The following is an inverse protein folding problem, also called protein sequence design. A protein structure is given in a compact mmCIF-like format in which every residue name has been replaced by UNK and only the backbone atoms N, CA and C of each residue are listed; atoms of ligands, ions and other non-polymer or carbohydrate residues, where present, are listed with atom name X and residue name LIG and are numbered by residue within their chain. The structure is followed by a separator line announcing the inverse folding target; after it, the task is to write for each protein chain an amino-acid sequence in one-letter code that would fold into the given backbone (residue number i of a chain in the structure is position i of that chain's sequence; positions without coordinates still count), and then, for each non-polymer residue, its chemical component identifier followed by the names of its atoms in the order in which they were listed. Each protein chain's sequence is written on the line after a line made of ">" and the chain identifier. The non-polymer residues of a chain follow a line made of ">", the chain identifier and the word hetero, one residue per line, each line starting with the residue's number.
data_IF_823352472828
#
_entry.id   IF_823352472828
#
_cell.length_a   1.000
_cell.length_b   1.000
_cell.length_c   1.000
_cell.angle_alpha   90.00
_cell.angle_beta   90.00
_cell.angle_gamma   90.00
#
_symmetry.space_group_name_H-M   'P 1'
#
loop_
_entity.id
_entity.type
_entity.pdbx_description
1 polymer ?
#
# COMPACT_ATOMS: atom_id res chain seq x y z
N UNK A 1 42.53 -9.70 3.28
CA UNK A 1 43.69 -8.42 3.74
C UNK A 1 45.18 -8.63 3.42
N UNK A 2 45.96 -9.82 2.88
CA UNK A 2 46.87 -9.92 2.57
C UNK A 2 47.04 -9.50 1.00
N UNK A 3 46.53 -9.69 0.08
CA UNK A 3 46.61 -9.20 -1.29
C UNK A 3 46.96 -7.31 -1.36
N UNK A 4 45.89 -6.85 -0.26
CA UNK A 4 46.61 -5.83 -0.10
C UNK A 4 47.88 -4.96 -0.03
N UNK A 5 48.09 -5.73 1.35
CA UNK A 5 49.40 -5.72 1.75
C UNK A 5 50.95 -5.58 1.01
N UNK A 6 50.28 -7.04 0.23
CA UNK A 6 51.35 -7.08 -0.69
C UNK A 6 51.43 -6.25 -2.08
N UNK A 7 50.44 -5.54 -2.19
CA UNK A 7 50.52 -4.17 -3.45
C UNK A 7 50.84 -3.10 -2.33
N UNK A 8 51.75 -3.05 -0.97
CA UNK A 8 51.93 -1.83 -0.53
C UNK A 8 50.98 -0.85 0.40
N UNK A 9 49.71 -1.98 0.59
CA UNK A 9 48.82 -0.88 1.68
C UNK A 9 48.96 -1.46 2.92
N UNK A 10 49.73 -0.95 3.59
CA UNK A 10 49.91 -1.61 5.62
C UNK A 10 48.66 -1.27 5.87
N UNK A 11 47.59 -0.09 6.06
CA UNK A 11 47.00 0.19 6.83
C UNK A 11 45.30 -0.19 5.79
N UNK A 12 44.13 -0.69 5.88
CA UNK A 12 42.98 -1.04 5.20
C UNK A 12 41.55 -0.26 5.98
N UNK A 13 40.54 0.13 5.51
CA UNK A 13 39.46 0.50 6.29
C UNK A 13 38.38 -0.53 5.20
N UNK A 14 37.54 -1.11 6.01
CA UNK A 14 36.47 -1.80 5.27
C UNK A 14 35.48 -0.91 4.92
N UNK A 15 34.90 -1.46 4.23
CA UNK A 15 33.34 -0.85 3.77
C UNK A 15 31.81 -1.81 3.91
N UNK A 16 31.33 -1.65 5.10
CA UNK A 16 30.22 -2.89 4.82
C UNK A 16 28.70 -1.92 5.30
N UNK A 17 27.82 -2.15 5.09
CA UNK A 17 26.56 -1.98 4.67
C UNK A 17 25.61 -2.06 5.95
N UNK A 18 24.80 -0.74 6.11
CA UNK A 18 23.30 -1.26 6.73
C UNK A 18 22.03 -1.43 5.81
N UNK A 19 22.78 -0.86 4.42
CA UNK A 19 20.91 -0.66 3.59
C UNK A 19 21.72 -0.41 2.10
N UNK A 20 20.43 -1.18 0.93
CA UNK A 20 20.89 -1.06 -0.19
C UNK A 20 22.25 -1.26 -0.95
N UNK A 21 22.20 -2.73 0.39
CA UNK A 21 23.56 -3.88 -0.49
C UNK A 21 22.55 -5.08 -0.87
N UNK A 22 21.53 -5.19 -0.92
CA UNK A 22 20.71 -6.26 -1.12
C UNK A 22 19.38 -6.51 -2.22
N UNK A 23 19.79 -5.43 -2.76
CA UNK A 23 18.47 -5.13 -4.03
C UNK A 23 18.12 -4.00 -4.63
N UNK A 24 18.39 -3.81 -5.99
CA UNK A 24 17.99 -2.47 -6.42
C UNK A 24 16.72 -1.93 -6.58
N UNK A 25 15.71 -2.48 -6.33
CA UNK A 25 14.12 -2.35 -5.22
C UNK A 25 14.16 -2.79 -4.00
N UNK A 26 14.55 -2.60 -3.18
CA UNK A 26 14.38 -3.55 -1.87
C UNK A 26 13.75 -2.33 -1.52
N UNK A 27 13.08 -2.42 -0.41
CA UNK A 27 11.55 -1.57 0.14
C UNK A 27 12.16 -1.22 1.48
N UNK A 28 12.54 -2.75 2.24
CA UNK A 28 12.65 -2.53 3.43
C UNK A 28 14.16 -3.43 3.40
N UNK A 29 15.06 -3.13 4.77
CA UNK A 29 16.09 -3.69 5.17
C UNK A 29 16.30 -4.81 5.10
N UNK A 30 16.59 -6.03 5.07
CA UNK A 30 17.01 -7.00 5.76
C UNK A 30 18.08 -7.19 6.82
N UNK A 31 17.80 -6.67 8.06
CA UNK A 31 18.36 -6.47 8.65
C UNK A 31 19.28 -6.96 9.52
N UNK A 32 18.81 -8.37 9.72
CA UNK A 32 19.81 -9.99 9.79
C UNK A 32 21.18 -10.35 9.13
N UNK A 33 20.49 -9.64 7.61
CA UNK A 33 21.80 -9.54 6.69
C UNK A 33 22.88 -8.69 6.55
N UNK A 34 22.29 -8.12 7.11
CA UNK A 34 23.36 -6.43 7.07
C UNK A 34 24.40 -6.66 8.95
N UNK A 35 23.14 -7.29 9.79
CA UNK A 35 24.01 -7.56 11.30
C UNK A 35 25.12 -9.23 10.49
N UNK A 36 25.07 -9.75 10.25
CA UNK A 36 25.40 -11.23 10.06
C UNK A 36 26.55 -10.40 9.06
N UNK A 37 26.59 -10.04 7.88
CA UNK A 37 27.77 -9.38 7.48
C UNK A 37 28.97 -8.24 7.98
N UNK A 38 27.97 -7.43 9.25
CA UNK A 38 28.84 -6.51 10.18
C UNK A 38 30.05 -7.78 10.97
N UNK A 39 29.06 -8.45 11.76
CA UNK A 39 29.46 -9.84 12.40
C UNK A 39 30.74 -10.29 11.83
N UNK A 40 30.55 -10.76 10.62
CA UNK A 40 31.92 -11.18 9.99
C UNK A 40 33.17 -10.37 9.90
N UNK A 41 32.74 -9.37 9.76
CA UNK A 41 34.05 -7.90 9.66
C UNK A 41 34.40 -8.33 10.66
N UNK A 42 34.03 -7.82 12.15
CA UNK A 42 34.26 -7.95 13.56
C UNK A 42 35.58 -9.37 13.61
N UNK A 43 34.95 -10.68 12.52
CA UNK A 43 35.83 -11.72 12.79
C UNK A 43 37.09 -11.63 12.08
N UNK A 44 37.14 -10.82 10.61
CA UNK A 44 38.30 -10.75 9.96
C UNK A 44 38.79 -9.56 10.72
N UNK A 45 38.32 -8.75 11.78
CA UNK A 45 39.40 -7.95 12.36
C UNK A 45 40.11 -8.62 13.43
N UNK A 46 39.29 -9.96 13.91
CA UNK A 46 39.97 -10.62 14.93
C UNK A 46 41.14 -11.95 15.01
N UNK A 47 40.81 -11.84 13.52
CA UNK A 47 41.85 -12.55 12.65
C UNK A 47 43.28 -11.97 12.49
N UNK A 48 42.96 -10.92 12.18
CA UNK A 48 44.16 -9.59 11.53
C UNK A 48 45.07 -9.33 12.35
N UNK A 49 45.90 -9.23 11.40
CA UNK A 49 47.03 -8.31 12.52
C UNK A 49 45.95 -7.09 13.00
N UNK A 50 46.78 -6.43 13.97
CA UNK A 50 45.68 -5.09 15.09
C UNK A 50 45.92 -4.01 14.56
N UNK A 51 46.85 -4.15 13.37
CA UNK A 51 47.38 -2.27 12.94
C UNK A 51 47.04 -2.66 11.26
N UNK A 52 46.53 -3.57 10.79
CA UNK A 52 45.94 -3.93 9.69
C UNK A 52 44.58 -3.08 9.29
N UNK A 53 43.60 -3.47 9.88
CA UNK A 53 42.15 -2.95 9.63
C UNK A 53 42.07 -1.82 10.52
N UNK A 54 42.23 -0.48 10.12
CA UNK A 54 41.81 0.88 11.02
C UNK A 54 40.44 0.82 11.58
N UNK A 55 39.37 0.62 10.70
CA UNK A 55 38.02 0.69 11.04
C UNK A 55 37.14 0.39 9.61
N UNK A 56 35.72 0.09 10.37
CA UNK A 56 34.82 0.33 8.83
C UNK A 56 33.44 1.27 8.80
N UNK A 57 33.98 1.80 7.44
CA UNK A 57 33.15 2.86 7.06
C UNK A 57 31.58 1.90 6.72
N UNK A 58 30.45 2.55 7.71
CA UNK A 58 29.24 1.90 7.79
C UNK A 58 28.18 2.46 6.83
N UNK A 59 28.34 2.53 5.53
CA UNK A 59 27.56 2.36 3.84
C UNK A 59 26.06 2.79 3.90
N UNK A 60 25.23 3.74 3.63
CA UNK A 60 24.12 2.96 3.55
C UNK A 60 23.24 3.51 1.68
N UNK A 61 23.96 2.82 0.88
CA UNK A 61 23.67 3.22 -0.32
C UNK A 61 22.39 3.41 -0.93
N UNK A 62 21.74 4.15 -1.56
CA UNK A 62 20.29 4.83 -1.80
C UNK A 62 19.79 3.95 -3.04
N UNK A 63 20.99 4.10 -4.57
CA UNK A 63 20.78 3.13 -5.76
C UNK A 63 22.42 2.27 -6.12
N UNK A 64 22.06 1.75 -6.98
CA UNK A 64 22.97 0.75 -7.16
C UNK A 64 23.84 2.13 -8.35
N UNK A 65 23.42 2.15 -9.55
CA UNK A 65 23.79 2.81 -10.30
C UNK A 65 23.29 4.07 -10.26
N UNK A 66 23.51 5.14 -11.13
CA UNK A 66 22.66 6.33 -11.57
C UNK A 66 21.05 6.30 -12.35
N UNK A 67 21.13 4.82 -12.64
CA UNK A 67 19.68 4.41 -13.86
C UNK A 67 18.87 3.67 -12.94
N UNK A 68 19.11 3.24 -11.86
CA UNK A 68 18.73 2.15 -10.92
C UNK A 68 17.72 2.80 -9.90
N UNK A 69 16.46 2.32 -9.94
CA UNK A 69 15.55 2.95 -9.21
C UNK A 69 16.06 3.17 -7.72
N UNK A 70 15.04 3.81 -6.74
CA UNK A 70 15.52 3.95 -4.96
C UNK A 70 15.59 2.63 -4.58
N UNK A 71 16.40 2.51 -3.91
CA UNK A 71 16.47 1.05 -2.90
C UNK A 71 16.25 1.41 -1.50
N UNK A 72 16.23 0.78 -0.21
CA UNK A 72 16.03 1.29 0.71
C UNK A 72 15.79 2.71 1.44
N UNK A 73 14.59 3.17 1.48
CA UNK A 73 15.04 4.78 2.15
C UNK A 73 15.48 4.81 3.60
N UNK A 74 16.06 6.26 3.94
CA UNK A 74 16.73 6.23 5.09
C UNK A 74 15.76 5.70 6.55
N UNK A 75 14.64 6.79 6.42
CA UNK A 75 14.28 6.67 7.23
C UNK A 75 13.79 5.04 8.21
N UNK A 76 13.35 4.10 6.84
CA UNK A 76 13.25 2.76 6.90
C UNK A 76 14.58 1.95 6.75
N UNK A 77 15.64 2.35 6.68
CA UNK A 77 17.10 1.86 7.37
C UNK A 77 17.71 2.53 9.00
N UNK A 78 16.94 3.26 9.35
CA UNK A 78 17.31 3.60 10.68
C UNK A 78 17.77 2.06 11.71
N UNK A 79 16.72 1.57 11.78
CA UNK A 79 16.32 0.43 12.71
C UNK A 79 17.81 -0.99 12.28
N UNK A 80 18.07 -0.92 11.06
CA UNK A 80 19.40 -1.57 10.63
C UNK A 80 20.38 -1.09 10.68
N UNK A 81 20.85 0.24 10.71
CA UNK A 81 21.75 1.27 10.69
C UNK A 81 21.90 0.94 12.82
N UNK A 82 21.14 1.26 13.57
CA UNK A 82 20.93 0.84 14.99
C UNK A 82 21.71 -0.54 15.34
N UNK A 83 21.21 -1.48 14.47
CA UNK A 83 21.72 -2.63 15.37
C UNK A 83 22.82 -2.87 14.57
N UNK A 84 23.22 -2.59 13.29
CA UNK A 84 24.59 -2.64 12.55
C UNK A 84 25.71 -1.75 13.38
N UNK A 85 25.54 -0.86 13.32
CA UNK A 85 26.45 0.47 14.67
C UNK A 85 26.36 -0.63 15.82
N UNK A 86 25.88 -0.61 16.17
CA UNK A 86 26.09 -0.84 18.01
C UNK A 86 26.55 -2.36 18.12
N UNK A 87 26.34 -3.31 17.18
CA UNK A 87 26.63 -4.92 16.80
C UNK A 87 28.39 -4.41 16.61
N UNK A 88 28.65 -3.47 15.96
CA UNK A 88 30.28 -3.20 15.53
C UNK A 88 30.72 -2.53 16.82
N UNK A 89 29.77 -1.44 17.67
CA UNK A 89 31.07 -0.60 18.90
C UNK A 89 30.80 -1.70 19.67
N UNK A 90 30.29 -2.93 20.14
CA UNK A 90 30.33 -3.68 21.37
C UNK A 90 30.83 -4.91 20.71
N UNK A 91 31.27 -4.99 19.72
CA UNK A 91 32.15 -6.52 19.25
C UNK A 91 31.36 -7.39 18.59
N UNK A 92 29.88 -7.16 19.25
CA UNK A 92 28.61 -8.24 18.96
C UNK A 92 27.46 -8.01 19.02
N UNK A 93 26.77 -8.65 18.72
CA UNK A 93 25.26 -8.58 19.15
C UNK A 93 24.62 -9.30 20.32
N UNK A 94 24.44 -9.09 21.19
CA UNK A 94 24.12 -9.69 22.58
C UNK A 94 22.87 -8.61 23.12
N UNK A 95 22.08 -9.82 23.83
CA UNK A 95 20.98 -9.26 24.27
C UNK A 95 20.80 -8.04 25.16
N UNK A 96 22.24 -7.58 25.80
CA UNK A 96 22.01 -6.25 26.01
C UNK A 96 22.24 -5.17 25.11
N UNK A 97 22.85 -5.17 24.23
CA UNK A 97 22.83 -4.25 23.03
C UNK A 97 21.42 -4.48 21.91
N UNK A 98 20.99 -5.57 21.97
CA UNK A 98 19.63 -5.71 21.72
C UNK A 98 18.93 -4.71 21.98
N UNK A 99 18.88 -4.63 23.51
CA UNK A 99 17.60 -4.18 24.68
C UNK A 99 18.36 -2.37 24.41
N UNK A 100 19.58 -2.27 24.15
CA UNK A 100 20.40 -0.53 23.34
C UNK A 100 19.55 -0.16 23.21
N UNK A 101 19.49 -1.05 21.42
CA UNK A 101 18.50 -0.33 20.39
C UNK A 101 17.21 -0.45 20.42
N UNK A 102 16.48 -0.92 20.86
CA UNK A 102 15.19 -1.47 21.40
C UNK A 102 14.52 0.29 22.20
N UNK A 103 15.99 0.23 23.20
CA UNK A 103 15.51 1.65 23.91
C UNK A 103 15.80 3.27 23.39
N UNK A 104 16.87 2.86 22.10
CA UNK A 104 16.92 4.02 21.68
C UNK A 104 16.13 4.39 20.53
N UNK A 105 15.14 3.43 20.12
CA UNK A 105 14.55 3.48 18.93
C UNK A 105 12.96 3.55 19.33
N UNK A 106 13.07 3.48 20.80
CA UNK A 106 12.10 3.15 21.55
C UNK A 106 11.08 2.10 20.84
N UNK A 107 10.80 1.12 20.03
CA UNK A 107 10.22 0.19 19.78
C UNK A 107 10.68 -1.08 20.70
N UNK A 108 9.56 -1.97 20.96
CA UNK A 108 9.51 -3.42 21.48
C UNK A 108 9.99 -4.21 21.42
N UNK A 109 10.25 -4.61 19.98
CA UNK A 109 10.63 -5.50 19.15
C UNK A 109 11.70 -5.31 17.74
N UNK A 110 12.37 -5.92 16.96
CA UNK A 110 13.56 -5.54 15.85
C UNK A 110 12.76 -6.05 14.88
N UNK A 111 12.13 -6.69 14.90
CA UNK A 111 11.20 -7.86 14.02
C UNK A 111 10.23 -7.21 13.56
N UNK A 112 9.51 -7.21 12.34
CA UNK A 112 8.99 -6.52 11.36
C UNK A 112 7.64 -6.89 12.24
N UNK A 113 6.90 -8.35 12.34
CA UNK A 113 6.18 -8.26 13.38
C UNK A 113 5.77 -7.45 14.04
N UNK A 114 6.63 -6.98 15.25
CA UNK A 114 6.78 -6.68 16.27
C UNK A 114 6.15 -5.02 16.14
N UNK A 115 6.93 -4.56 15.13
CA UNK A 115 7.20 -2.94 14.60
C UNK A 115 5.56 -2.66 14.25
N UNK A 116 4.54 -4.15 14.03
CA UNK A 116 3.08 -3.63 13.29
C UNK A 116 2.30 -3.61 14.69
N UNK A 117 2.76 -4.32 15.55
CA UNK A 117 1.72 -4.76 16.70
C UNK A 117 1.84 -4.17 17.99
N UNK A 118 2.94 -3.48 18.22
CA UNK A 118 3.71 -3.31 19.03
C UNK A 118 4.11 -1.55 19.42
N UNK A 119 3.75 -0.91 18.26
CA UNK A 119 4.63 0.95 17.96
C UNK A 119 5.75 0.73 17.27
N UNK A 120 5.76 1.69 16.56
CA UNK A 120 6.61 2.04 15.35
C UNK A 120 7.80 2.54 16.24
N UNK A 121 8.14 2.79 17.02
CA UNK A 121 9.28 3.93 17.77
C UNK A 121 9.21 5.21 17.59
N UNK A 122 9.71 5.69 19.22
CA UNK A 122 10.11 7.31 18.81
C UNK A 122 11.43 7.81 17.79
N UNK A 123 11.92 6.98 17.37
CA UNK A 123 13.26 7.61 16.35
C UNK A 123 12.81 8.64 15.55
N UNK A 124 13.35 9.17 14.59
CA UNK A 124 12.96 10.54 13.38
C UNK A 124 12.88 9.34 12.62
N UNK A 125 11.50 9.55 12.00
CA UNK A 125 10.84 8.46 11.03
C UNK A 125 10.39 7.55 10.84
N UNK A 126 9.88 7.06 11.86
CA UNK A 126 9.54 5.68 12.73
C UNK A 126 8.00 5.90 12.34
N UNK A 127 7.64 6.85 11.73
CA UNK A 127 5.85 6.99 10.91
C UNK A 127 6.35 6.33 9.41
N UNK A 128 6.89 6.84 9.03
CA UNK A 128 7.84 6.76 7.65
C UNK A 128 7.99 4.88 7.15
N UNK A 129 8.67 4.68 8.20
CA UNK A 129 8.83 2.61 8.70
C UNK A 129 7.66 2.34 8.46
N UNK A 130 6.69 3.00 9.23
CA UNK A 130 4.96 2.20 9.97
C UNK A 130 4.46 2.09 8.37
N UNK A 131 4.11 3.08 7.52
CA UNK A 131 3.92 3.13 6.35
C UNK A 131 4.62 1.85 5.30
N UNK A 132 5.57 2.31 5.15
CA UNK A 132 6.53 1.93 4.54
C UNK A 132 6.37 0.11 4.36
N UNK A 133 6.24 -0.27 5.54
CA UNK A 133 5.97 -1.79 5.92
C UNK A 133 4.37 -2.10 5.51
N UNK A 134 3.39 -1.36 5.73
CA UNK A 134 1.76 -1.63 5.62
C UNK A 134 1.68 -2.03 3.97
N UNK A 135 2.49 -0.36 3.68
CA UNK A 135 2.50 -1.08 1.84
C UNK A 135 2.78 -2.51 1.31
N UNK A 136 4.58 -2.42 2.01
CA UNK A 136 5.45 -3.63 1.43
C UNK A 136 4.94 -5.12 1.99
N UNK A 137 4.00 -5.02 3.11
CA UNK A 137 3.72 -6.48 3.59
C UNK A 137 2.21 -6.94 3.36
N UNK A 138 1.50 -5.81 3.78
CA UNK A 138 0.13 -5.80 3.84
C UNK A 138 -0.71 -5.21 2.11
N UNK A 139 -0.66 -4.10 2.05
CA UNK A 139 -1.44 -3.96 0.73
C UNK A 139 -1.26 -4.13 -0.86
N UNK A 140 0.17 -4.16 -0.63
CA UNK A 140 0.45 -5.27 -2.02
C UNK A 140 0.32 -6.53 -2.00
N UNK A 141 0.05 -7.19 -1.18
CA UNK A 141 -0.48 -8.44 -1.11
C UNK A 141 -2.07 -8.96 -1.13
N UNK A 142 -2.65 -7.48 -0.37
CA UNK A 142 -4.21 -7.63 -0.88
C UNK A 142 -4.75 -7.31 -1.90
N UNK A 143 -3.66 -7.12 -3.02
CA UNK A 143 -4.29 -6.36 -4.47
C UNK A 143 -4.19 -7.77 -5.07
N UNK A 144 -2.94 -8.07 -4.84
CA UNK A 144 -2.51 -9.66 -5.58
C UNK A 144 -3.65 -10.87 -5.56
N UNK A 145 -4.02 -11.08 -4.31
CA UNK A 145 -4.88 -11.61 -3.33
C UNK A 145 -6.43 -11.72 -4.21
N UNK A 146 -6.79 -10.16 -4.57
CA UNK A 146 -7.95 -9.78 -4.68
C UNK A 146 -7.81 -10.40 -6.57
N UNK A 147 -6.94 -10.16 -7.30
CA UNK A 147 -6.81 -10.05 -8.54
C UNK A 147 -6.48 -11.50 -8.65
N UNK A 148 -5.73 -11.99 -8.48
CA UNK A 148 -5.05 -13.91 -8.34
C UNK A 148 -6.13 -14.79 -7.70
N UNK A 149 -6.22 -14.58 -6.79
CA UNK A 149 -6.59 -15.81 -5.77
C UNK A 149 -8.63 -15.33 -5.60
N UNK A 150 -8.77 -13.99 -5.61
CA UNK A 150 -10.16 -14.13 -5.06
C UNK A 150 -11.57 -14.58 -6.32
N UNK A 151 -12.34 -15.42 -5.84
CA UNK A 151 -12.71 -16.65 -6.87
C UNK A 151 -13.71 -15.77 -7.28
N UNK A 152 -14.49 -14.75 -7.24
CA UNK A 152 -15.46 -13.91 -8.18
C UNK A 152 -14.49 -13.30 -9.23
N UNK A 153 -13.51 -12.85 -8.79
CA UNK A 153 -12.46 -11.85 -9.50
C UNK A 153 -12.27 -12.96 -10.73
N UNK A 154 -11.62 -14.00 -10.01
CA UNK A 154 -11.23 -14.89 -11.08
C UNK A 154 -11.88 -15.83 -12.03
N UNK A 155 -12.43 -16.22 -11.47
CA UNK A 155 -13.85 -17.19 -12.29
C UNK A 155 -14.99 -16.47 -12.85
N UNK A 156 -14.99 -15.56 -12.39
CA UNK A 156 -16.65 -14.87 -13.05
C UNK A 156 -16.30 -13.37 -13.65
N UNK A 157 -15.22 -12.61 -13.56
CA UNK A 157 -14.19 -11.74 -14.02
C UNK A 157 -12.82 -11.33 -14.22
N UNK A 158 -12.28 -12.58 -14.77
CA UNK A 158 -11.07 -13.22 -15.53
C UNK A 158 -10.57 -12.38 -16.52
N UNK A 159 -9.21 -12.51 -16.96
CA UNK A 159 -8.81 -11.44 -18.28
C UNK A 159 -9.71 -11.81 -19.50
N UNK A 160 -10.39 -12.73 -19.57
CA UNK A 160 -11.10 -13.35 -20.92
C UNK A 160 -12.40 -12.51 -20.59
N UNK A 161 -13.32 -12.19 -20.00
CA UNK A 161 -14.66 -11.84 -19.19
C UNK A 161 -13.96 -9.82 -19.26
N UNK A 162 -13.66 -9.75 -18.97
CA UNK A 162 -12.64 -8.19 -19.20
C UNK A 162 -12.71 -7.73 -20.26
N UNK A 163 -12.02 -8.25 -21.07
CA UNK A 163 -12.26 -8.24 -22.63
C UNK A 163 -13.27 -8.47 -23.36
N UNK A 164 -13.63 -8.49 -23.36
CA UNK A 164 -15.38 -8.52 -23.90
C UNK A 164 -16.74 -7.86 -22.92
N UNK A 165 -16.39 -7.07 -21.93
CA UNK A 165 -16.78 -6.14 -20.99
C UNK A 165 -18.55 -7.04 -20.80
N UNK A 166 -17.84 -8.56 -20.11
CA UNK A 166 -19.14 -8.84 -19.66
C UNK A 166 -18.76 -9.43 -18.24
N UNK A 167 -20.10 -9.08 -17.63
CA UNK A 167 -19.57 -10.15 -15.97
C UNK A 167 -21.63 -10.21 -15.93
N UNK A 168 -21.74 -11.30 -15.20
CA UNK A 168 -23.26 -11.47 -14.68
C UNK A 168 -23.14 -10.40 -13.35
N UNK A 169 -24.32 -9.93 -13.42
CA UNK A 169 -24.74 -8.93 -12.94
C UNK A 169 -24.71 -8.94 -11.02
N UNK A 170 -25.01 -10.01 -10.91
CA UNK A 170 -25.03 -10.49 -9.56
C UNK A 170 -23.37 -10.27 -8.79
N UNK A 171 -22.24 -10.82 -9.96
CA UNK A 171 -21.45 -10.50 -9.60
C UNK A 171 -20.52 -9.36 -9.18
N UNK A 172 -21.15 -8.46 -9.38
CA UNK A 172 -20.58 -7.36 -9.32
C UNK A 172 -20.76 -7.22 -8.02
N UNK A 173 -22.11 -7.32 -7.46
CA UNK A 173 -21.99 -6.78 -5.82
C UNK A 173 -20.95 -7.79 -4.61
N UNK A 174 -20.02 -8.72 -5.37
CA UNK A 174 -19.40 -9.34 -4.53
C UNK A 174 -18.32 -8.62 -4.92
N UNK A 175 -17.36 -8.47 -6.27
CA UNK A 175 -16.18 -7.83 -6.42
C UNK A 175 -16.47 -6.11 -6.42
N UNK A 176 -17.10 -5.66 -6.12
CA UNK A 176 -16.73 -4.40 -6.42
C UNK A 176 -17.17 -3.39 -4.80
N UNK A 177 -17.77 -3.64 -3.58
CA UNK A 177 -17.40 -3.50 -3.01
C UNK A 177 -16.23 -3.68 -2.21
N UNK A 178 -15.63 -4.64 -2.54
CA UNK A 178 -13.78 -5.01 -1.78
C UNK A 178 -13.24 -4.01 -2.50
N UNK A 179 -13.31 -4.40 -4.11
CA UNK A 179 -12.32 -3.07 -4.61
C UNK A 179 -12.32 -1.58 -4.05
N UNK A 180 -13.45 -1.30 -3.94
CA UNK A 180 -13.75 -0.11 -3.26
C UNK A 180 -13.13 0.52 -2.11
N UNK A 181 -13.37 -0.58 -1.20
CA UNK A 181 -12.60 -0.74 0.29
C UNK A 181 -11.54 -0.26 -0.34
N UNK A 182 -10.69 -1.47 -0.58
CA UNK A 182 -9.35 -2.17 -0.88
C UNK A 182 -8.11 -0.06 -1.65
N UNK A 183 -9.32 -0.12 -2.39
CA UNK A 183 -8.81 1.47 -3.38
C UNK A 183 -8.58 2.54 -2.25
N UNK A 184 -9.82 2.54 -1.31
CA UNK A 184 -9.95 3.60 -0.28
C UNK A 184 -8.80 3.59 0.76
N UNK A 185 -8.70 2.34 1.31
CA UNK A 185 -7.16 2.50 1.90
C UNK A 185 -5.98 2.48 1.39
N UNK A 186 -5.74 2.06 -0.18
CA UNK A 186 -4.73 2.43 -0.66
C UNK A 186 -4.73 3.95 -0.97
N UNK A 187 -5.55 4.79 -1.37
CA UNK A 187 -5.70 6.03 -1.36
C UNK A 187 -5.22 6.91 -0.30
N UNK A 188 -5.97 6.20 0.88
CA UNK A 188 -5.69 7.20 2.38
C UNK A 188 -4.25 7.01 2.41
N UNK A 189 -3.69 5.68 2.53
CA UNK A 189 -2.39 5.72 2.76
C UNK A 189 -1.00 6.36 2.12
N UNK A 190 -1.32 6.23 0.94
CA UNK A 190 -0.80 7.10 -0.48
C UNK A 190 -0.92 8.38 0.26
N UNK A 191 -1.75 8.95 0.73
CA UNK A 191 -1.80 10.67 0.57
C UNK A 191 -0.71 10.76 2.32
N UNK A 192 -1.12 9.79 3.12
CA UNK A 192 -0.22 10.09 4.51
C UNK A 192 1.06 9.16 4.04
N UNK A 193 1.75 8.51 3.63
CA UNK A 193 2.72 8.18 2.88
C UNK A 193 3.88 9.46 2.32
N UNK A 194 2.72 10.31 1.35
CA UNK A 194 3.25 11.31 0.31
C UNK A 194 3.54 12.55 1.69
N UNK A 195 2.91 12.96 2.06
CA UNK A 195 2.62 13.63 3.51
C UNK A 195 3.98 13.52 4.35
N UNK A 196 3.99 12.80 4.41
CA UNK A 196 5.38 11.92 5.72
C UNK A 196 6.84 11.96 4.73
N UNK A 197 6.99 11.38 3.55
CA UNK A 197 8.10 11.67 2.58
C UNK A 197 8.47 12.79 2.28
N UNK A 198 7.86 13.64 1.72
CA UNK A 198 7.67 15.30 1.63
C UNK A 198 8.52 15.94 2.80
N UNK A 199 8.60 15.48 4.41
CA UNK A 199 8.96 16.15 5.05
C UNK A 199 10.40 16.37 5.70
N UNK A 200 10.94 15.27 4.54
CA UNK A 200 12.31 14.49 4.33
C UNK A 200 13.35 14.24 2.94
N UNK A 201 12.31 14.45 2.19
CA UNK A 201 12.78 14.15 0.76
C UNK A 201 12.11 15.02 -0.14
N UNK A 202 12.93 15.16 -1.37
CA UNK A 202 12.49 16.61 -2.50
C UNK A 202 10.92 15.41 -3.14
N UNK A 203 10.59 16.74 -4.11
CA UNK A 203 9.50 16.00 -4.46
C UNK A 203 9.82 15.07 -5.83
N UNK A 204 11.26 15.16 -6.36
CA UNK A 204 11.12 13.89 -6.95
C UNK A 204 11.83 12.63 -6.61
N UNK A 205 12.08 12.23 -5.69
CA UNK A 205 12.71 11.23 -4.36
C UNK A 205 11.04 10.82 -3.89
N UNK A 206 9.97 11.36 -3.76
CA UNK A 206 9.16 11.05 -3.37
C UNK A 206 8.02 10.72 -4.58
N UNK A 207 8.01 11.46 -5.91
CA UNK A 207 7.23 10.66 -6.92
C UNK A 207 7.86 9.46 -7.26
N UNK A 208 8.79 9.04 -7.14
CA UNK A 208 9.86 8.19 -7.87
C UNK A 208 9.60 6.86 -7.03
N UNK A 209 9.57 7.66 -5.51
CA UNK A 209 9.05 6.06 -4.90
C UNK A 209 7.67 5.99 -4.78
N UNK A 210 6.78 6.76 -5.00
CA UNK A 210 5.60 6.18 -4.68
C UNK A 210 5.01 5.61 -6.15
N UNK A 211 5.63 6.13 -7.56
CA UNK A 211 5.26 5.18 -8.80
C UNK A 211 5.84 3.81 -8.62
N UNK A 212 6.94 3.71 -7.94
CA UNK A 212 7.64 2.36 -8.06
C UNK A 212 7.05 1.59 -6.59
N UNK A 213 6.26 1.55 -6.19
CA UNK A 213 5.82 0.95 -4.82
C UNK A 213 4.35 1.20 -4.63
N UNK A 214 3.48 2.43 -4.98
CA UNK A 214 2.20 2.58 -4.68
C UNK A 214 1.30 2.37 -6.09
N UNK A 215 1.67 3.66 -6.60
CA UNK A 215 1.12 3.40 -7.73
C UNK A 215 0.51 2.21 -8.95
N UNK A 216 1.64 1.28 -8.81
CA UNK A 216 1.18 -0.08 -10.07
C UNK A 216 0.11 -0.56 -9.09
N UNK A 217 -0.07 -0.75 -7.78
CA UNK A 217 -1.44 -1.40 -7.04
C UNK A 217 -2.56 -0.50 -6.93
N UNK A 218 -2.11 0.67 -7.42
CA UNK A 218 -3.85 1.97 -7.38
C UNK A 218 -4.05 1.53 -9.21
N UNK A 219 -3.11 1.46 -9.77
CA UNK A 219 -3.84 1.60 -11.06
C UNK A 219 -4.52 0.34 -11.92
N UNK A 220 -4.36 -0.76 -10.95
CA UNK A 220 -4.59 -2.43 -10.87
C UNK A 220 -5.94 -2.25 -10.42
N UNK A 221 -6.43 -1.52 -9.61
CA UNK A 221 -7.36 -1.30 -8.89
C UNK A 221 -8.69 -0.42 -9.50
N UNK A 222 -8.05 0.40 -9.48
CA UNK A 222 -8.71 1.32 -10.70
C UNK A 222 -9.40 0.47 -12.13
N UNK A 223 -8.01 0.01 -12.07
CA UNK A 223 -8.24 -0.68 -13.85
C UNK A 223 -9.79 -1.80 -13.78
N UNK A 224 -9.66 -2.64 -12.50
CA UNK A 224 -10.68 -3.50 -12.07
C UNK A 224 -11.85 -2.65 -11.87
N UNK A 225 -12.48 -1.40 -11.90
CA UNK A 225 -13.11 -0.55 -11.16
C UNK A 225 -14.16 -0.24 -12.22
N UNK A 226 -12.95 0.19 -13.19
CA UNK A 226 -13.32 0.58 -14.55
C UNK A 226 -14.06 -0.33 -15.51
N UNK A 227 -13.38 -1.83 -15.64
CA UNK A 227 -13.49 -2.55 -16.35
C UNK A 227 -14.96 -3.21 -15.90
N UNK A 228 -15.32 -3.33 -14.48
CA UNK A 228 -16.60 -3.60 -13.79
C UNK A 228 -17.77 -2.44 -14.42
N UNK A 229 -17.59 -1.29 -14.34
CA UNK A 229 -17.85 -0.25 -15.18
C UNK A 229 -18.62 -0.16 -16.45
N UNK A 230 -18.21 -0.65 -17.02
CA UNK A 230 -17.48 -0.61 -18.40
C UNK A 230 -18.34 -2.09 -18.80
N UNK A 231 -18.62 -3.10 -17.95
CA UNK A 231 -19.82 -4.23 -18.14
C UNK A 231 -20.71 -4.49 -17.54
N UNK A 232 -20.99 -3.22 -16.67
CA UNK A 232 -22.01 -3.07 -15.93
C UNK A 232 -23.32 -2.88 -16.63
N UNK A 233 -24.60 -3.79 -16.50
CA UNK A 233 -25.46 -3.27 -17.68
C UNK A 233 -26.01 -1.71 -17.53
N UNK A 234 -26.97 -1.30 -18.91
CA UNK A 234 -27.34 0.35 -18.26
C UNK A 234 -28.58 0.06 -16.93
N UNK A 235 -28.87 1.35 -16.23
CA UNK A 235 -29.89 1.40 -15.43
C UNK A 235 -31.29 1.23 -16.18
N UNK A 236 -32.05 0.34 -15.28
CA UNK A 236 -33.42 0.17 -15.76
C UNK A 236 -34.04 1.32 -16.32
N UNK A 237 -34.44 1.62 -17.51
CA UNK A 237 -35.38 2.90 -17.97
C UNK A 237 -36.09 3.73 -16.80
N UNK A 238 -36.44 4.54 -16.19
CA UNK A 238 -37.05 5.20 -15.58
C UNK A 238 -38.44 4.57 -15.68
N UNK A 239 -39.14 3.98 -14.68
CA UNK A 239 -40.66 3.83 -15.08
C UNK A 239 -41.48 4.68 -15.30
N UNK A 240 -42.40 4.79 -16.32
CA UNK A 240 -42.94 6.21 -16.61
C UNK A 240 -43.84 6.02 -15.61
N UNK A 241 -43.65 7.35 -15.09
CA UNK A 241 -44.68 7.93 -13.29
C UNK A 241 -46.02 7.61 -14.02
N UNK A 242 -46.82 7.38 -12.48
CA UNK A 242 -48.37 7.13 -12.97
C UNK A 242 -48.85 7.69 -13.84
N UNK A 243 -49.42 7.50 -15.24
CA UNK A 243 -50.40 8.00 -15.70
C UNK A 243 -51.41 8.87 -15.26
N UNK A 244 -51.59 10.07 -15.30
CA UNK A 244 -52.54 10.66 -14.45
C UNK A 244 -53.92 10.46 -15.11
N UNK A 245 -54.82 9.44 -14.70
CA UNK A 245 -56.24 8.86 -14.60
C UNK A 245 -56.92 10.24 -14.88
N UNK A 246 -56.95 10.10 -16.08
CA UNK A 246 -58.50 10.99 -16.42
C UNK A 246 -59.23 10.97 -15.87
N UNK A 247 -59.89 11.63 -15.03
CA UNK A 247 -60.95 11.32 -14.59
C UNK A 247 -62.37 11.12 -15.52
N UNK A 248 -63.12 10.59 -15.07
CA UNK A 248 -64.41 10.43 -15.40
C UNK A 248 -65.19 11.69 -16.07
N UNK A 249 -65.70 11.89 -17.07
CA UNK A 249 -66.33 12.85 -17.25
C UNK A 249 -67.94 12.93 -17.00
N UNK A 250 -68.53 14.05 -16.03
CA UNK A 250 -69.62 14.00 -14.71
C UNK A 250 -70.85 13.62 -16.39
N UNK A 251 -71.59 12.39 -16.43
CA UNK A 251 -72.73 12.45 -17.23
C UNK A 251 -73.96 12.21 -15.97
N UNK A 252 -74.63 13.12 -16.06
CA UNK A 252 -75.75 13.71 -15.02
C UNK A 252 -76.94 12.34 -15.09
N UNK A 253 -77.33 12.00 -14.21
CA UNK A 253 -78.25 11.98 -13.70
C UNK A 253 -79.53 12.22 -14.47
N UNK A 254 -80.30 11.18 -15.14
CA UNK A 254 -81.92 11.94 -15.50
C UNK A 254 -82.94 10.32 -14.79
N UNK A 255 -83.87 11.12 -14.26
CA UNK A 255 -84.60 10.41 -13.28
C UNK A 255 -85.90 9.77 -14.30
N UNK A 256 -86.50 8.84 -13.73
CA UNK A 256 -88.08 8.03 -14.51
C UNK A 256 -89.57 9.04 -14.72
N UNK A 257 -90.24 8.89 -15.93
CA UNK A 257 -91.49 9.16 -15.36
C UNK A 257 -92.87 9.24 -15.12
N UNK A 258 -92.83 9.87 -14.34
CA UNK A 258 -94.27 9.71 -13.38
C UNK A 258 -95.69 10.47 -14.35
N UNK A 259 -96.72 9.72 -13.83
CA UNK A 259 -98.47 9.96 -14.79
C UNK A 259 -98.25 11.27 -14.58
N UNK A 260 -99.44 11.43 -15.95
CA UNK A 260 -100.10 12.29 -16.23
C UNK A 260 -101.50 12.76 -15.03
N UNK A 261 -102.00 14.41 -15.54
CA UNK A 261 -103.43 14.80 -14.89
C UNK A 261 -103.48 15.91 -15.76
N UNK A 262 -104.40 16.23 -16.03
CA UNK A 262 -104.98 17.32 -16.58
C UNK A 262 -104.82 19.15 -16.07
N UNK A 263 -105.40 20.01 -16.93
CA UNK A 263 -105.07 21.41 -16.47
C UNK A 263 -106.24 22.33 -16.04
N UNK A 264 -105.66 23.44 -15.16
CA UNK A 264 -106.15 25.01 -15.54
C UNK A 264 -105.62 25.88 -15.28
N UNK A 265 -105.95 27.01 -16.27
CA UNK A 265 -106.08 28.78 -16.46
C UNK A 265 -105.26 29.82 -15.65
N UNK A 266 -104.29 30.61 -17.36
CA UNK A 266 -104.95 31.55 -16.39
C UNK A 266 -103.94 32.76 -16.20
N UNK A 267 -103.32 33.48 -16.22
CA UNK A 267 -102.99 34.61 -15.68
C UNK A 267 -103.19 35.85 -16.17
N UNK A 268 -103.76 37.37 -15.81
CA UNK A 268 -103.56 38.22 -16.56
C UNK A 268 -102.89 38.83 -17.86
#
# INVERSE_FOLDING_TARGET
>A
MEKYRQCGFPRLWAASAFKGATGPSQALPPIEHHLRNNLQWLQVAAQGRKDTLQGIILTGWQRYDHFSVLCELLPVGIPSLAVCLQSLLHGGFTEDVRARVQHLLGISSLEIAGVLSEGTGSFPGSDILALVIQVSLHLRSSVDEMLQMDRYVTGWFSPYHRRRKLIHPVMIQHIQPQALSLLGRWSGLAQELAAALRRVFPEGTVEEWLQENVHPSLGQLQALLQDLEAASPPPPPASPGPAQARAPEDMGAHPVPSSSVCPTLASC
#
